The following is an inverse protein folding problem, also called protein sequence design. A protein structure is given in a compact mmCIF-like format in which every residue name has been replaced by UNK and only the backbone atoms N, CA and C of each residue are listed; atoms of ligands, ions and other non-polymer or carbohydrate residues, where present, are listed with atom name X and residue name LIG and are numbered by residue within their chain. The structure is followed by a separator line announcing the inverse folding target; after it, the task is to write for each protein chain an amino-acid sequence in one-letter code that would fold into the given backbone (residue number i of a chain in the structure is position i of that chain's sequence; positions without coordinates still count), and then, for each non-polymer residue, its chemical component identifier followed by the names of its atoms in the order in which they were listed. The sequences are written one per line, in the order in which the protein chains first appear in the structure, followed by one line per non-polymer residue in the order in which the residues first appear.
data_IF_084705487302
#
_entry.id   IF_084705487302
#
_cell.length_a   1.000
_cell.length_b   1.000
_cell.length_c   1.000
_cell.angle_alpha   90.00
_cell.angle_beta   90.00
_cell.angle_gamma   90.00
#
_symmetry.space_group_name_H-M   'P 1'
#
loop_
_entity.id
_entity.type
_entity.pdbx_description
1 polymer ?
#
# COMPACT_ATOMS: atom_id res chain seq x y z
N UNK A 1 -9.92 -15.37 -25.37
CA UNK A 1 -8.41 -15.20 -24.50
C UNK A 1 -8.34 -14.63 -23.86
N UNK A 2 -8.63 -13.60 -23.97
CA UNK A 2 -8.92 -12.14 -22.34
C UNK A 2 -8.99 -12.69 -21.45
N UNK A 3 -9.89 -13.84 -20.75
CA UNK A 3 -9.69 -13.78 -19.49
C UNK A 3 -9.13 -14.64 -18.74
N UNK A 4 -7.74 -15.25 -19.38
CA UNK A 4 -6.34 -15.77 -19.43
C UNK A 4 -5.21 -14.56 -18.84
N UNK A 5 -5.37 -13.73 -19.27
CA UNK A 5 -4.72 -12.13 -19.46
C UNK A 5 -5.30 -11.56 -17.84
N UNK A 6 -6.24 -11.63 -18.05
CA UNK A 6 -6.82 -10.79 -16.50
C UNK A 6 -6.36 -11.63 -15.57
N UNK A 7 -6.94 -12.81 -15.23
CA UNK A 7 -6.46 -13.64 -13.80
C UNK A 7 -4.85 -13.54 -13.57
N UNK A 8 -4.21 -13.54 -14.81
CA UNK A 8 -2.41 -13.33 -14.29
C UNK A 8 -1.97 -11.98 -14.47
N UNK A 9 -2.50 -10.96 -14.61
CA UNK A 9 -2.73 -9.44 -13.88
C UNK A 9 -3.22 -9.40 -12.81
N UNK A 10 -4.10 -10.12 -12.07
CA UNK A 10 -4.51 -10.35 -11.14
C UNK A 10 -3.25 -10.92 -10.10
N UNK A 11 -3.30 -11.78 -10.37
CA UNK A 11 -2.10 -12.47 -9.71
C UNK A 11 -0.84 -11.96 -9.80
N UNK A 12 -0.17 -10.92 -10.78
CA UNK A 12 1.34 -10.21 -10.73
C UNK A 12 0.82 -8.95 -9.44
N UNK A 13 -0.58 -8.95 -9.86
CA UNK A 13 -0.77 -7.44 -8.84
C UNK A 13 -1.08 -7.82 -7.38
N UNK A 14 -1.34 -8.89 -6.48
CA UNK A 14 -1.71 -9.68 -5.41
C UNK A 14 0.35 -9.71 -4.92
N UNK A 15 1.11 -10.29 -6.00
CA UNK A 15 1.92 -10.37 -5.61
C UNK A 15 3.05 -9.34 -5.51
N UNK A 16 2.83 -8.12 -6.42
CA UNK A 16 3.28 -6.88 -6.29
C UNK A 16 3.26 -6.46 -4.55
N UNK A 17 2.00 -6.12 -4.40
CA UNK A 17 0.82 -5.85 -3.24
C UNK A 17 1.94 -6.29 -1.93
N UNK A 18 2.13 -7.59 -2.03
CA UNK A 18 2.50 -8.26 -0.67
C UNK A 18 4.66 -7.88 -0.33
N UNK A 19 4.78 -7.91 -1.61
CA UNK A 19 5.77 -7.50 -1.45
C UNK A 19 6.45 -6.18 -1.39
N UNK A 20 5.28 -5.21 -1.66
CA UNK A 20 5.41 -3.76 -0.96
C UNK A 20 4.97 -3.89 0.60
N UNK A 21 3.85 -4.35 1.03
CA UNK A 21 3.39 -4.53 2.58
C UNK A 21 4.79 -5.21 3.07
N UNK A 22 5.57 -6.27 2.54
CA UNK A 22 6.54 -6.83 3.36
C UNK A 22 7.71 -5.81 3.58
N UNK A 23 7.71 -4.74 2.63
CA UNK A 23 9.29 -3.90 2.62
C UNK A 23 8.67 -3.01 3.83
N UNK A 24 7.90 -2.24 3.25
CA UNK A 24 6.92 -1.37 4.30
C UNK A 24 7.35 -1.75 6.14
N UNK A 25 6.64 -3.21 6.34
CA UNK A 25 6.38 -3.64 7.56
C UNK A 25 7.56 -3.87 8.55
N UNK A 26 8.55 -3.12 7.55
CA UNK A 26 10.06 -3.49 8.50
C UNK A 26 10.35 -2.24 9.34
N UNK A 27 9.78 -0.77 8.60
CA UNK A 27 10.34 0.28 8.87
C UNK A 27 8.45 0.62 9.90
N UNK A 28 7.06 0.05 9.79
CA UNK A 28 6.22 0.08 9.93
C UNK A 28 5.20 -0.54 10.23
N UNK A 29 5.21 -0.63 11.70
CA UNK A 29 4.38 -1.66 12.17
C UNK A 29 2.79 -1.41 12.76
N UNK A 30 1.76 -1.99 12.76
CA UNK A 30 0.49 -2.17 13.30
C UNK A 30 -0.14 -0.74 12.11
N UNK A 31 0.08 -0.20 11.39
CA UNK A 31 -0.72 0.36 10.69
C UNK A 31 -0.82 -0.22 8.96
N UNK A 32 -1.43 -1.12 9.34
CA UNK A 32 -1.59 -1.76 7.41
C UNK A 32 -2.90 -1.26 7.36
N UNK A 33 -4.22 -0.53 7.76
CA UNK A 33 -5.15 0.02 7.00
C UNK A 33 -4.70 1.26 6.73
N UNK A 34 -3.97 2.33 6.84
CA UNK A 34 -3.42 3.47 6.94
C UNK A 34 -2.50 2.74 5.14
N UNK A 35 -1.58 2.00 5.54
CA UNK A 35 -0.75 1.79 4.19
C UNK A 35 -1.84 0.98 3.23
N UNK A 36 -2.76 0.53 3.44
CA UNK A 36 -3.93 0.32 2.48
C UNK A 36 -4.59 1.31 1.91
N UNK A 37 -4.83 3.02 2.33
CA UNK A 37 -5.31 3.56 1.76
C UNK A 37 -4.74 4.19 0.70
N UNK A 38 -3.44 4.43 1.33
CA UNK A 38 -2.50 5.62 0.47
C UNK A 38 -1.61 4.24 -0.44
N UNK A 39 -1.86 3.09 -0.60
CA UNK A 39 -1.58 2.83 -1.72
C UNK A 39 -2.78 2.36 -2.50
N UNK A 40 -3.96 2.50 -2.34
CA UNK A 40 -5.11 2.95 -2.89
C UNK A 40 -4.77 4.27 -3.90
N UNK A 41 -4.54 5.18 -2.97
CA UNK A 41 -4.52 6.67 -3.20
C UNK A 41 -3.53 6.66 -4.11
N UNK A 42 -2.55 6.08 -4.37
CA UNK A 42 -1.46 6.20 -4.95
C UNK A 42 -1.84 5.55 -6.41
N UNK A 43 -2.19 4.47 -6.23
CA UNK A 43 -2.93 3.36 -7.69
C UNK A 43 -4.14 4.35 -8.72
N UNK A 44 -4.67 5.41 -7.83
CA UNK A 44 -6.08 6.20 -8.27
C UNK A 44 -5.02 7.33 -8.89
N UNK A 45 -4.09 7.90 -7.99
CA UNK A 45 -3.70 9.33 -8.79
C UNK A 45 -4.89 9.92 -7.35
N UNK A 46 -4.87 9.83 -6.51
CA UNK A 46 -5.48 10.52 -5.45
C UNK A 46 -4.33 11.48 -4.75
N UNK A 47 -5.10 11.96 -3.40
CA UNK A 47 -4.64 12.58 -2.49
C UNK A 47 -4.78 12.18 -0.85
N UNK A 48 -3.91 11.77 -0.10
CA UNK A 48 -3.90 11.69 1.51
C UNK A 48 -3.64 12.70 2.54
N UNK A 49 -4.65 12.64 3.47
CA UNK A 49 -3.90 13.14 4.52
C UNK A 49 -4.21 12.81 5.31
N UNK A 50 -2.65 12.80 7.01
CA UNK A 50 -2.33 11.61 7.06
C UNK A 50 -2.33 12.58 8.50
N UNK A 51 -3.32 12.02 9.54
CA UNK A 51 -3.60 12.98 10.84
C UNK A 51 -3.49 12.29 11.88
N UNK A 52 -3.03 12.39 12.71
CA UNK A 52 -2.83 11.85 14.10
C UNK A 52 -2.31 12.14 15.56
N UNK A 53 -1.88 11.99 16.28
CA UNK A 53 -1.02 12.49 17.85
C UNK A 53 0.69 12.06 17.11
N UNK A 54 1.51 12.71 17.83
CA UNK A 54 2.82 12.52 17.64
C UNK A 54 3.65 10.88 18.11
N UNK A 55 4.41 10.39 17.42
CA UNK A 55 4.73 9.44 17.73
C UNK A 55 4.45 8.04 16.83
N UNK A 56 3.66 8.41 15.86
CA UNK A 56 2.47 7.42 15.11
C UNK A 56 3.20 6.95 13.18
N UNK A 57 4.57 7.09 13.68
CA UNK A 57 5.34 7.08 12.22
C UNK A 57 4.79 7.69 10.96
N UNK A 58 3.78 8.68 11.21
CA UNK A 58 3.62 9.23 10.07
C UNK A 58 4.82 9.72 9.25
N UNK A 59 5.91 10.47 9.79
CA UNK A 59 6.93 10.99 9.36
C UNK A 59 7.52 10.05 8.09
N UNK A 60 7.38 8.80 8.67
CA UNK A 60 8.25 7.53 8.54
C UNK A 60 7.54 7.04 7.71
N UNK A 61 6.20 7.16 7.36
CA UNK A 61 5.06 6.58 6.50
C UNK A 61 5.34 7.63 4.45
N UNK A 62 5.80 8.96 4.93
CA UNK A 62 5.76 9.68 3.69
C UNK A 62 7.40 9.70 3.26
N UNK A 63 8.06 9.18 3.78
CA UNK A 63 9.51 9.30 3.42
C UNK A 63 10.01 8.32 2.81
#
# INVERSE_FOLDING_TARGET
MEKKTDLQLLEKLDDVKGRFFSEIAKSIIGQKDVLNHILIALLCKGHTLIVGVPGLAKTLMIK
#
